data_IF_897033016359
#
_entry.id   IF_897033016359
#
_cell.length_a   1.000
_cell.length_b   1.000
_cell.length_c   1.000
_cell.angle_alpha   90.00
_cell.angle_beta   90.00
_cell.angle_gamma   90.00
#
_symmetry.space_group_name_H-M   'P 1'
#
loop_
_entity.id
_entity.type
_entity.pdbx_description
1 polymer ?
#
# COMPACT_ATOMS: atom_id res chain seq x y z
N UNK A 1 -0.44 -10.99 -15.72
CA UNK A 1 0.40 -11.44 -15.18
C UNK A 1 0.47 -10.80 -14.33
N UNK A 2 0.25 -11.84 -13.23
CA UNK A 2 0.73 -11.72 -11.84
C UNK A 2 1.78 -12.22 -11.13
N UNK A 3 3.33 -11.44 -10.61
CA UNK A 3 4.37 -11.96 -10.05
C UNK A 3 4.09 -12.29 -8.68
N UNK A 4 3.63 -13.55 -8.31
CA UNK A 4 3.34 -13.72 -6.72
C UNK A 4 5.10 -14.30 -6.14
N UNK A 5 5.77 -13.51 -4.78
CA UNK A 5 6.92 -14.27 -3.93
C UNK A 5 6.02 -14.68 -2.97
N UNK A 6 6.66 -15.62 -2.20
CA UNK A 6 6.14 -16.22 -1.19
C UNK A 6 7.05 -16.14 -0.01
N UNK A 7 6.61 -15.46 0.83
CA UNK A 7 7.15 -15.75 2.76
C UNK A 7 6.28 -16.19 3.88
N UNK A 8 6.57 -17.08 4.36
CA UNK A 8 6.11 -17.52 5.28
C UNK A 8 6.22 -17.13 6.74
N UNK A 9 5.37 -16.98 7.95
CA UNK A 9 5.33 -16.10 9.78
C UNK A 9 4.88 -17.29 10.23
N UNK A 10 4.79 -17.18 11.63
CA UNK A 10 4.23 -18.12 12.50
C UNK A 10 3.66 -17.44 13.69
N UNK A 11 3.20 -18.16 14.04
CA UNK A 11 1.07 -18.06 15.09
C UNK A 11 1.80 -17.71 16.49
N UNK A 12 0.87 -17.03 17.24
CA UNK A 12 0.50 -16.86 18.57
C UNK A 12 -1.34 -16.37 18.94
N UNK A 13 -1.44 -17.07 20.27
CA UNK A 13 -2.97 -16.71 20.75
C UNK A 13 -3.70 -15.49 21.65
N UNK A 14 -5.01 -16.15 22.16
CA UNK A 14 -5.47 -14.69 22.48
C UNK A 14 -5.69 -14.55 24.00
N UNK A 15 -6.45 -13.35 23.82
CA UNK A 15 -6.95 -12.25 25.29
C UNK A 15 -8.64 -11.72 24.97
N UNK A 16 -9.93 -12.27 25.74
CA UNK A 16 -11.01 -11.98 25.52
C UNK A 16 -11.08 -10.49 25.89
N UNK A 17 -12.54 -9.56 25.70
CA UNK A 17 -13.06 -8.13 25.99
C UNK A 17 -14.48 -8.40 25.75
N UNK A 18 -14.99 -6.60 26.29
CA UNK A 18 -16.49 -6.61 26.89
C UNK A 18 -17.01 -5.38 25.56
N UNK A 19 -18.02 -5.28 26.28
CA UNK A 19 -19.24 -4.74 24.85
C UNK A 19 -19.47 -3.53 24.54
N UNK A 20 -19.88 -3.00 23.20
CA UNK A 20 -19.58 -1.19 23.11
C UNK A 20 -21.03 -1.14 22.37
N UNK A 21 -21.24 0.59 22.66
CA UNK A 21 -22.79 1.06 22.34
C UNK A 21 -23.04 0.98 21.15
N UNK A 22 -24.60 1.55 20.73
CA UNK A 22 -24.83 1.75 19.50
C UNK A 22 -24.84 2.97 18.16
N UNK A 23 -24.82 2.38 16.71
CA UNK A 23 -24.19 2.93 15.79
C UNK A 23 -24.86 3.92 14.90
N UNK A 24 -24.10 5.12 14.36
CA UNK A 24 -24.93 6.25 13.25
C UNK A 24 -25.22 5.67 11.96
N UNK A 25 -26.10 5.92 11.22
CA UNK A 25 -26.27 5.50 9.90
C UNK A 25 -25.62 5.88 8.88
N UNK A 26 -24.42 4.72 7.93
CA UNK A 26 -24.12 5.65 6.86
C UNK A 26 -24.70 6.18 5.55
N UNK A 27 -24.33 7.26 4.78
CA UNK A 27 -24.27 7.71 3.66
C UNK A 27 -24.72 6.73 2.59
N UNK A 28 -25.39 6.93 1.65
CA UNK A 28 -25.99 6.29 0.65
C UNK A 28 -24.63 6.15 -0.41
N UNK A 29 -24.01 4.89 -0.90
CA UNK A 29 -23.34 4.63 -1.82
C UNK A 29 -23.68 4.41 -3.40
N UNK A 30 -23.31 5.60 -3.81
CA UNK A 30 -23.38 5.01 -5.58
C UNK A 30 -22.32 4.18 -6.20
N UNK A 31 -22.73 2.88 -5.76
CA UNK A 31 -21.60 1.63 -5.47
C UNK A 31 -21.85 1.81 -7.12
N UNK A 32 -20.53 2.02 -8.13
CA UNK A 32 -20.78 1.46 -9.82
C UNK A 32 -20.74 -0.27 -9.43
N UNK A 33 -21.92 -1.07 -9.64
CA UNK A 33 -21.75 -2.15 -10.06
C UNK A 33 -20.55 -2.77 -10.67
N UNK A 34 -19.09 -3.28 -10.15
CA UNK A 34 -18.46 -3.81 -10.67
C UNK A 34 -19.11 -4.93 -11.94
N UNK A 35 -18.61 -4.64 -13.26
CA UNK A 35 -19.11 -5.76 -14.36
C UNK A 35 -18.11 -6.99 -13.93
N UNK A 36 -19.12 -7.88 -13.93
CA UNK A 36 -18.55 -9.35 -13.92
C UNK A 36 -17.43 -9.43 -15.20
N UNK A 37 -16.06 -9.97 -14.85
CA UNK A 37 -14.87 -9.81 -15.76
C UNK A 37 -15.72 -11.18 -16.81
N UNK A 38 -15.36 -10.14 -17.94
CA UNK A 38 -15.54 -10.94 -19.36
C UNK A 38 -15.35 -12.24 -19.31
N UNK A 39 -16.24 -13.52 -19.56
CA UNK A 39 -15.65 -14.73 -19.50
C UNK A 39 -15.21 -14.79 -20.82
N UNK A 40 -13.54 -14.16 -21.21
CA UNK A 40 -12.63 -14.86 -22.06
C UNK A 40 -11.90 -15.64 -21.14
N UNK A 41 -12.14 -16.92 -22.13
CA UNK A 41 -11.45 -18.26 -21.75
C UNK A 41 -10.06 -17.82 -21.70
N UNK A 42 -9.30 -18.06 -20.49
CA UNK A 42 -7.87 -17.57 -19.67
C UNK A 42 -7.13 -17.79 -21.05
N UNK A 43 -6.62 -17.22 -21.57
CA UNK A 43 -5.27 -17.05 -22.57
C UNK A 43 -4.26 -17.85 -22.21
N UNK A 44 -3.62 -18.67 -22.95
CA UNK A 44 -2.44 -19.23 -22.50
C UNK A 44 -1.52 -18.25 -22.06
N UNK A 45 -0.94 -18.92 -20.82
CA UNK A 45 -0.35 -18.17 -19.55
C UNK A 45 1.14 -17.82 -20.74
N UNK A 46 1.64 -16.58 -21.62
CA UNK A 46 2.33 -16.15 -22.01
C UNK A 46 3.84 -16.88 -21.68
N UNK A 47 4.48 -17.21 -22.13
CA UNK A 47 6.42 -17.69 -21.94
C UNK A 47 6.76 -16.65 -21.74
N UNK A 48 7.26 -16.25 -20.93
CA UNK A 48 7.83 -15.53 -20.32
C UNK A 48 9.73 -15.16 -20.11
N UNK A 49 10.44 -15.29 -20.43
CA UNK A 49 11.79 -14.71 -19.87
C UNK A 49 12.24 -13.93 -19.18
N UNK A 50 12.84 -14.22 -18.01
CA UNK A 50 13.39 -13.46 -17.22
C UNK A 50 14.93 -12.90 -18.09
N UNK A 51 14.99 -11.90 -18.01
CA UNK A 51 16.37 -11.23 -18.23
C UNK A 51 17.25 -10.47 -16.34
N UNK A 52 18.17 -10.90 -16.27
CA UNK A 52 18.84 -9.85 -14.71
C UNK A 52 19.30 -8.74 -15.60
N UNK A 53 19.13 -7.19 -15.04
CA UNK A 53 19.73 -6.15 -15.16
C UNK A 53 20.67 -5.98 -14.35
N UNK A 54 21.17 -4.95 -14.61
CA UNK A 54 22.39 -4.98 -13.37
C UNK A 54 23.21 -6.05 -13.02
N UNK A 55 23.61 -7.05 -13.61
CA UNK A 55 23.98 -8.60 -12.92
C UNK A 55 25.17 -8.48 -11.97
N UNK A 56 26.37 -7.60 -11.80
CA UNK A 56 26.87 -7.21 -11.31
C UNK A 56 26.95 -6.22 -9.81
N UNK A 57 25.58 -5.66 -9.70
CA UNK A 57 24.94 -5.56 -8.78
C UNK A 57 24.11 -6.23 -7.32
N UNK A 58 24.45 -6.49 -6.10
CA UNK A 58 23.66 -6.87 -4.92
C UNK A 58 22.68 -5.82 -4.40
N UNK A 59 21.80 -6.18 -3.93
CA UNK A 59 20.92 -5.41 -3.43
C UNK A 59 20.74 -5.71 -2.45
N UNK A 60 20.62 -5.41 -0.77
CA UNK A 60 19.92 -6.02 0.67
C UNK A 60 18.39 -5.58 0.95
N UNK A 61 17.51 -7.10 0.58
CA UNK A 61 16.27 -7.04 0.86
C UNK A 61 15.72 -6.03 0.12
N UNK A 62 15.57 -5.84 -1.37
CA UNK A 62 15.07 -5.28 -2.21
C UNK A 62 13.51 -5.29 -1.78
N UNK A 63 13.17 -4.26 -1.36
CA UNK A 63 11.11 -4.09 -1.54
C UNK A 63 10.22 -3.09 -2.23
N UNK A 64 11.21 -2.63 -3.12
CA UNK A 64 10.05 -1.76 -4.37
C UNK A 64 11.09 -1.56 -5.17
N UNK A 65 10.95 -0.68 -6.38
CA UNK A 65 11.43 -0.13 -7.37
C UNK A 65 10.71 0.59 -8.02
N UNK A 66 11.34 2.03 -8.69
CA UNK A 66 10.50 3.04 -8.94
C UNK A 66 11.17 3.87 -9.67
N UNK A 67 10.47 4.58 -10.53
CA UNK A 67 11.04 5.50 -11.21
C UNK A 67 10.38 6.74 -11.02
N UNK A 68 11.07 7.99 -11.76
CA UNK A 68 11.04 8.99 -11.67
C UNK A 68 9.80 9.12 -12.50
N UNK A 69 8.55 10.38 -12.86
CA UNK A 69 7.74 10.62 -13.53
C UNK A 69 8.56 11.51 -14.58
N UNK A 70 8.28 10.49 -16.29
CA UNK A 70 8.96 10.64 -17.14
C UNK A 70 10.21 10.41 -17.28
N UNK A 71 10.94 9.68 -16.40
CA UNK A 71 12.09 9.32 -16.76
C UNK A 71 12.78 7.97 -16.28
N UNK A 72 12.99 7.19 -17.09
CA UNK A 72 13.14 5.60 -17.43
C UNK A 72 14.78 5.37 -17.66
N UNK A 73 15.50 5.95 -17.25
CA UNK A 73 16.95 5.72 -17.28
C UNK A 73 17.49 5.90 -15.47
N UNK A 74 16.74 5.98 -14.41
CA UNK A 74 17.07 6.24 -13.13
C UNK A 74 16.57 5.44 -12.52
N UNK A 75 16.61 3.97 -12.61
CA UNK A 75 15.52 2.85 -11.84
C UNK A 75 16.48 2.90 -9.81
N UNK A 76 14.94 3.37 -9.22
CA UNK A 76 15.17 3.94 -7.91
C UNK A 76 15.20 2.10 -7.28
N UNK A 77 15.78 1.36 -6.43
CA UNK A 77 15.48 0.26 -5.42
C UNK A 77 15.32 0.78 -4.15
N UNK A 78 14.36 -0.10 -3.40
CA UNK A 78 14.68 0.71 -2.20
C UNK A 78 14.95 -0.84 -1.49
N UNK A 79 15.71 -0.30 -0.51
CA UNK A 79 16.53 -1.07 0.82
C UNK A 79 15.60 -1.38 1.74
N UNK A 80 14.86 -2.73 2.42
CA UNK A 80 13.99 -2.43 3.67
C UNK A 80 14.49 -1.96 4.59
N UNK A 81 15.98 -1.82 4.70
CA UNK A 81 16.66 -0.92 6.25
C UNK A 81 16.92 0.24 6.04
N UNK A 82 16.54 0.61 4.79
CA UNK A 82 16.49 2.51 5.35
C UNK A 82 17.28 3.28 3.95
N UNK A 83 17.54 2.05 3.11
CA UNK A 83 18.08 2.93 1.99
C UNK A 83 17.29 3.18 0.45
N UNK A 84 17.55 3.87 -0.26
CA UNK A 84 17.14 4.20 -1.84
C UNK A 84 18.65 4.06 -2.79
N UNK A 85 18.63 3.06 -3.19
CA UNK A 85 19.86 3.18 -4.01
C UNK A 85 19.30 3.65 -5.94
N UNK A 86 20.11 4.28 -6.46
CA UNK A 86 19.93 4.33 -7.83
C UNK A 86 20.52 3.48 -8.87
N UNK A 87 20.21 3.28 -10.40
CA UNK A 87 21.20 2.60 -10.89
C UNK A 87 20.34 2.92 -12.20
N UNK A 88 21.56 3.24 -13.34
CA UNK A 88 20.90 2.82 -15.11
C UNK A 88 20.72 1.48 -15.17
N UNK A 89 19.55 1.15 -15.63
CA UNK A 89 18.99 -0.16 -15.63
C UNK A 89 19.36 -0.69 -17.13
N UNK A 90 20.44 0.19 -18.28
CA UNK A 90 20.62 -0.10 -19.40
C UNK A 90 21.98 -0.07 -18.99
N UNK A 91 23.02 -0.12 -17.90
CA UNK A 91 23.83 -0.05 -17.66
C UNK A 91 24.15 -1.37 -17.12
N UNK A 92 24.77 -2.25 -17.58
CA UNK A 92 25.11 -3.56 -17.61
C UNK A 92 26.36 -4.04 -16.67
N UNK A 93 27.43 -2.95 -16.84
CA UNK A 93 28.30 -3.02 -16.30
C UNK A 93 28.81 -2.41 -14.81
N UNK A 94 27.59 -1.66 -14.69
CA UNK A 94 27.47 -1.21 -13.24
C UNK A 94 27.45 -2.23 -12.21
N UNK A 95 28.75 -1.61 -10.89
CA UNK A 95 29.21 -2.05 -9.78
C UNK A 95 28.45 -2.45 -8.26
N UNK A 96 28.74 -0.94 -8.46
CA UNK A 96 27.61 -0.06 -7.39
C UNK A 96 26.63 1.22 -7.65
N UNK A 97 25.43 0.84 -6.55
CA UNK A 97 24.41 1.88 -6.78
C UNK A 97 24.75 3.26 -6.18
N UNK A 98 24.75 3.83 -6.61
CA UNK A 98 24.88 5.40 -5.65
C UNK A 98 23.93 5.24 -4.86
N UNK A 99 23.93 5.99 -3.61
CA UNK A 99 23.22 6.53 -2.48
C UNK A 99 21.81 7.47 -3.00
N UNK A 100 20.66 7.24 -2.86
CA UNK A 100 19.86 8.53 -3.45
C UNK A 100 19.65 8.55 -1.84
N UNK A 101 18.81 8.47 -1.16
CA UNK A 101 18.63 8.31 0.10
C UNK A 101 19.63 7.51 1.13
N UNK A 102 19.32 7.59 2.14
CA UNK A 102 20.41 6.61 3.72
C UNK A 102 19.26 7.23 4.64
N UNK A 103 18.08 6.90 5.10
CA UNK A 103 17.87 6.99 6.84
C UNK A 103 17.38 5.84 7.52
N UNK A 104 18.39 5.01 7.35
CA UNK A 104 18.59 3.98 8.50
C UNK A 104 18.79 4.08 10.06
N UNK A 105 18.92 5.38 10.66
CA UNK A 105 19.07 5.94 11.68
C UNK A 105 17.39 5.86 12.23
N UNK A 106 16.34 6.14 11.70
CA UNK A 106 15.10 6.60 11.59
C UNK A 106 14.14 5.12 11.48
N UNK A 107 14.73 4.44 10.31
CA UNK A 107 13.69 2.91 10.12
C UNK A 107 13.88 1.75 10.87
N UNK A 108 12.69 1.93 11.88
CA UNK A 108 12.81 0.42 12.48
C UNK A 108 12.47 -1.06 11.29
N UNK A 109 13.62 -1.70 11.25
CA UNK A 109 13.73 -3.17 10.42
C UNK A 109 13.99 -4.47 11.16
N UNK A 110 13.67 -4.40 12.33
CA UNK A 110 13.66 -5.64 12.91
C UNK A 110 12.50 -6.51 12.79
N UNK A 111 11.55 -6.52 12.13
CA UNK A 111 10.33 -6.82 12.13
C UNK A 111 10.42 -7.02 10.28
N UNK A 112 9.96 -9.22 9.97
CA UNK A 112 10.29 -9.15 8.51
C UNK A 112 9.42 -7.87 8.07
N UNK A 113 7.96 -7.33 8.25
CA UNK A 113 7.46 -6.16 7.46
C UNK A 113 7.77 -5.10 7.68
N UNK A 114 8.90 -4.48 8.78
CA UNK A 114 9.01 -3.23 8.92
C UNK A 114 10.15 -2.87 8.59
N UNK A 115 10.28 -1.89 7.92
CA UNK A 115 11.51 -0.97 7.13
C UNK A 115 10.73 0.36 6.36
N UNK A 116 12.08 0.32 5.47
CA UNK A 116 11.39 1.23 4.47
C UNK A 116 10.58 0.66 3.42
N UNK A 117 9.27 0.96 3.30
CA UNK A 117 8.09 0.17 2.76
C UNK A 117 8.23 0.38 0.97
N UNK A 118 7.63 1.75 0.78
CA UNK A 118 7.58 2.33 -0.37
C UNK A 118 8.46 4.00 -0.52
N UNK A 119 8.39 4.11 -1.87
CA UNK A 119 8.20 5.59 -2.39
C UNK A 119 7.93 5.64 -3.35
N UNK A 120 7.42 7.21 -3.29
CA UNK A 120 6.52 7.62 -4.84
C UNK A 120 7.07 8.89 -5.24
N UNK A 121 7.79 9.10 -6.24
CA UNK A 121 8.06 11.03 -6.25
C UNK A 121 6.49 11.57 -6.64
N UNK A 122 6.59 13.07 -6.57
CA UNK A 122 5.61 13.99 -6.98
C UNK A 122 5.44 13.74 -8.23
N UNK A 123 4.23 13.76 -9.04
CA UNK A 123 3.85 13.83 -10.51
C UNK A 123 4.85 14.88 -11.30
N UNK A 124 4.87 16.38 -10.24
CA UNK A 124 5.69 17.47 -10.88
C UNK A 124 7.21 17.17 -9.96
N UNK A 125 7.65 16.12 -10.14
CA UNK A 125 8.92 15.99 -9.35
C UNK A 125 9.92 16.70 -10.23
N UNK A 126 10.32 16.65 -11.72
CA UNK A 126 10.95 17.45 -12.32
C UNK A 126 11.14 18.75 -11.92
N UNK A 127 9.94 19.49 -11.43
CA UNK A 127 9.88 20.86 -11.05
C UNK A 127 9.87 21.62 -9.96
N UNK A 128 9.09 20.31 -9.17
CA UNK A 128 9.70 20.71 -7.06
C UNK A 128 10.14 19.94 -6.92
N UNK A 129 10.78 18.85 -6.93
CA UNK A 129 11.79 18.18 -6.50
C UNK A 129 11.59 17.54 -5.65
N UNK A 130 9.95 17.11 -4.84
CA UNK A 130 8.95 16.07 -3.75
C UNK A 130 9.38 14.56 -3.85
N UNK A 131 9.11 14.57 -3.40
CA UNK A 131 8.89 12.41 -3.20
C UNK A 131 8.91 12.21 -1.85
N UNK A 132 8.00 11.04 -1.71
CA UNK A 132 7.11 10.65 -0.34
C UNK A 132 7.79 9.06 0.05
N UNK A 133 7.90 9.09 1.16
CA UNK A 133 8.62 7.73 1.58
C UNK A 133 7.71 7.19 3.03
N UNK A 134 7.12 6.15 2.88
CA UNK A 134 6.39 5.15 4.07
C UNK A 134 7.33 4.28 4.58
N UNK A 135 7.42 4.21 5.73
CA UNK A 135 8.30 3.61 6.45
C UNK A 135 8.10 3.14 8.24
N UNK A 136 8.34 2.41 8.59
CA UNK A 136 8.02 2.10 10.38
C UNK A 136 9.48 2.44 11.13
N UNK A 137 8.59 3.19 12.02
CA UNK A 137 9.53 3.80 12.98
C UNK A 137 9.19 3.39 14.43
N UNK A 138 10.59 3.49 15.43
CA UNK A 138 10.32 3.10 17.04
C UNK A 138 10.87 3.98 17.56
N UNK A 139 9.94 4.68 18.49
CA UNK A 139 10.61 6.24 19.46
C UNK A 139 11.82 5.41 20.92
N UNK A 140 11.69 6.38 21.79
CA UNK A 140 12.40 6.31 22.61
C UNK A 140 12.19 5.08 23.57
N UNK A 141 10.48 5.28 23.87
CA UNK A 141 9.76 4.45 24.93
C UNK A 141 8.85 2.89 24.01
N UNK A 142 9.93 2.94 22.94
CA UNK A 142 9.34 1.44 22.23
C UNK A 142 8.46 1.51 21.58
N UNK A 143 7.52 3.10 21.01
CA UNK A 143 6.14 2.73 20.64
C UNK A 143 6.50 2.21 18.85
N UNK A 144 6.19 1.85 18.42
CA UNK A 144 5.79 1.71 16.58
C UNK A 144 4.97 2.61 16.07
N UNK A 145 5.28 2.71 14.98
CA UNK A 145 4.08 3.55 14.25
C UNK A 145 5.02 3.82 12.94
N UNK A 146 4.35 3.67 11.67
CA UNK A 146 3.86 3.52 10.36
C UNK A 146 4.32 5.09 10.61
N UNK A 147 5.03 5.38 9.35
CA UNK A 147 5.54 7.13 9.14
C UNK A 147 4.95 7.44 7.90
N UNK A 148 4.37 8.34 6.70
CA UNK A 148 4.10 9.02 6.03
C UNK A 148 5.00 10.45 6.10
N UNK A 149 6.43 10.71 5.26
CA UNK A 149 7.08 11.59 5.29
C UNK A 149 7.43 11.77 3.44
N UNK A 150 7.50 13.34 3.61
CA UNK A 150 7.77 13.93 2.44
C UNK A 150 9.39 14.69 2.53
N UNK A 151 10.12 14.31 0.85
CA UNK A 151 11.42 14.95 1.31
C UNK A 151 10.93 15.92 -0.30
N UNK A 152 12.87 17.08 -0.20
CA UNK A 152 12.58 17.50 -1.46
C UNK A 152 13.83 17.47 -1.74
N UNK A 153 14.67 16.87 -2.89
CA UNK A 153 15.73 17.32 -3.42
C UNK A 153 16.34 18.74 -3.74
N UNK A 154 17.86 18.92 -3.37
CA UNK A 154 18.48 19.85 -3.70
C UNK A 154 18.30 20.12 -5.16
N UNK A 155 18.21 21.03 -5.88
CA UNK A 155 18.50 21.25 -7.52
C UNK A 155 19.76 20.84 -8.00
N UNK A 156 21.04 21.30 -7.56
CA UNK A 156 22.22 21.51 -7.64
C UNK A 156 22.73 20.17 -7.65
N UNK A 157 22.47 19.51 -6.33
CA UNK A 157 23.05 18.11 -6.20
C UNK A 157 22.50 16.72 -7.15
N UNK A 158 20.97 17.15 -7.26
CA UNK A 158 19.67 15.83 -7.55
C UNK A 158 19.85 14.96 -6.36
N UNK A 159 19.90 15.45 -4.93
CA UNK A 159 19.83 14.25 -3.81
C UNK A 159 18.66 14.80 -2.75
N UNK A 160 18.61 13.94 -2.20
CA UNK A 160 17.88 14.74 -0.97
C UNK A 160 18.44 15.49 -0.33
N UNK A 161 17.96 17.03 -0.08
CA UNK A 161 18.10 18.24 0.89
C UNK A 161 18.17 17.50 2.24
N UNK A 162 19.46 18.06 3.04
CA UNK A 162 19.49 17.25 4.30
C UNK A 162 18.14 18.66 5.38
N UNK A 163 17.79 17.81 6.05
CA UNK A 163 16.77 18.32 7.02
C UNK A 163 15.21 18.90 6.21
N UNK A 164 15.35 18.08 4.69
CA UNK A 164 13.97 18.60 3.96
C UNK A 164 12.49 17.61 4.73
N UNK A 165 13.02 16.37 5.27
CA UNK A 165 12.10 15.43 6.20
C UNK A 165 10.65 16.21 6.68
N UNK A 166 9.68 16.39 6.08
CA UNK A 166 8.60 16.59 6.72
C UNK A 166 7.49 15.35 7.12
N UNK A 167 6.99 14.88 8.32
CA UNK A 167 6.45 13.88 8.20
C UNK A 167 4.71 14.39 8.34
N UNK A 168 4.46 13.70 7.24
CA UNK A 168 2.70 14.24 6.90
C UNK A 168 1.87 13.45 7.74
N UNK A 169 1.88 12.24 7.81
CA UNK A 169 1.11 10.79 8.88
C UNK A 169 1.71 10.46 10.15
N UNK A 170 1.67 9.84 10.73
CA UNK A 170 2.33 9.09 11.70
C UNK A 170 0.72 8.35 12.46
N UNK A 171 0.81 6.53 11.97
CA UNK A 171 -0.09 5.89 12.32
C UNK A 171 0.57 4.89 13.72
N UNK A 172 0.01 4.97 14.53
CA UNK A 172 0.37 3.87 15.71
C UNK A 172 -0.15 2.67 15.44
N UNK A 173 1.20 1.98 15.33
CA UNK A 173 1.43 0.10 15.04
C UNK A 173 1.85 -0.55 15.94
N UNK A 174 0.80 -1.20 16.97
CA UNK A 174 0.98 -1.61 17.58
C UNK A 174 2.12 -3.24 17.72
N UNK A 175 2.42 -4.03 16.58
CA UNK A 175 2.86 -5.00 16.10
C UNK A 175 3.73 -4.41 15.08
N UNK A 176 4.80 -5.44 14.86
CA UNK A 176 5.44 -5.86 13.59
C UNK A 176 5.37 -6.49 12.25
N UNK A 177 4.22 -6.23 12.07
CA UNK A 177 3.72 -6.82 10.85
C UNK A 177 2.23 -6.47 10.49
N UNK A 178 1.87 -6.30 9.45
CA UNK A 178 0.80 -5.64 8.75
C UNK A 178 0.90 -4.30 8.35
N UNK A 179 1.93 -3.82 8.05
CA UNK A 179 2.39 -2.48 8.14
C UNK A 179 2.00 -1.84 6.69
N UNK A 180 1.63 -2.79 6.03
CA UNK A 180 0.61 -1.93 4.73
C UNK A 180 2.11 -1.82 3.90
N UNK A 181 1.73 -0.75 2.80
CA UNK A 181 3.32 -0.52 2.27
C UNK A 181 3.45 -0.02 0.95
N UNK A 182 2.04 0.58 0.25
CA UNK A 182 2.12 1.57 -0.57
C UNK A 182 2.01 2.46 -0.35
N UNK A 183 2.58 3.62 -1.31
CA UNK A 183 2.41 5.06 -1.55
C UNK A 183 2.25 5.35 -3.06
N UNK A 184 1.75 6.14 -3.68
CA UNK A 184 1.25 6.42 -4.84
C UNK A 184 0.54 7.40 -5.54
N UNK A 185 0.66 7.97 -6.49
CA UNK A 185 -0.38 9.32 -6.66
C UNK A 185 -0.78 8.54 -7.78
N UNK A 186 -2.24 8.95 -7.60
CA UNK A 186 -3.62 9.02 -8.62
C UNK A 186 -3.44 9.48 -10.06
N UNK A 187 -4.40 9.68 -11.00
CA UNK A 187 -4.25 10.62 -12.07
C UNK A 187 -4.69 12.04 -11.68
N UNK A 188 -5.58 11.85 -10.28
CA UNK A 188 -5.83 13.14 -9.71
C UNK A 188 -5.48 13.83 -9.11
N UNK A 189 -4.17 13.60 -9.10
CA UNK A 189 -2.73 13.95 -8.20
C UNK A 189 -3.17 13.87 -6.78
N UNK A 190 -3.94 13.06 -6.09
CA UNK A 190 -4.01 12.23 -4.87
C UNK A 190 -2.95 10.97 -4.36
N UNK A 191 -2.21 11.88 -3.58
CA UNK A 191 -1.71 10.50 -3.08
C UNK A 191 -2.44 9.63 -2.11
N UNK A 192 -2.13 8.21 -2.24
CA UNK A 192 -3.13 7.32 -1.95
C UNK A 192 -1.78 6.26 -1.26
N UNK A 193 -2.30 5.71 0.03
CA UNK A 193 -1.34 5.36 1.16
C UNK A 193 -2.53 4.14 1.43
N UNK A 194 -1.69 2.81 1.64
CA UNK A 194 -1.97 1.30 2.26
C UNK A 194 -1.77 1.36 3.56
N UNK A 195 -2.51 1.36 4.41
CA UNK A 195 -2.42 1.05 6.10
C UNK A 195 -3.02 -0.65 6.01
N UNK A 196 -2.03 -1.43 6.94
CA UNK A 196 -2.43 -2.83 7.44
C UNK A 196 -3.32 -2.21 8.73
N UNK A 197 -3.93 -3.82 8.85
CA UNK A 197 -4.78 -3.63 10.01
C UNK A 197 -3.71 -3.52 11.61
N UNK A 198 -2.41 -3.18 11.54
CA UNK A 198 -1.45 -3.28 12.82
C UNK A 198 -0.82 -4.40 13.34
N UNK A 199 -1.29 -5.34 12.46
CA UNK A 199 -0.50 -6.58 13.04
C UNK A 199 -1.45 -8.24 14.05
N UNK A 200 -0.55 -8.65 14.05
CA UNK A 200 -1.08 -9.78 14.98
C UNK A 200 -2.53 -10.88 13.96
N UNK A 201 -3.03 -11.70 14.69
CA UNK A 201 -4.31 -12.60 14.19
C UNK A 201 -5.30 -11.87 14.66
N UNK A 202 -6.19 -12.13 13.54
CA UNK A 202 -8.36 -11.88 13.91
C UNK A 202 -7.95 -10.21 14.04
N UNK A 203 -7.19 -9.36 13.87
CA UNK A 203 -7.64 -8.02 14.06
C UNK A 203 -8.28 -7.82 15.47
N UNK A 204 -6.75 -7.97 15.93
CA UNK A 204 -7.55 -7.69 17.61
C UNK A 204 -7.67 -6.05 18.08
N UNK A 205 -7.28 -5.17 17.48
CA UNK A 205 -7.32 -4.01 17.25
C UNK A 205 -8.73 -3.69 17.03
N UNK A 206 -9.06 -4.46 16.38
CA UNK A 206 -10.36 -4.24 15.68
C UNK A 206 -10.80 -3.24 14.80
N UNK A 207 -9.48 -3.02 13.41
CA UNK A 207 -8.80 -1.83 13.21
C UNK A 207 -10.08 -1.63 11.83
N UNK A 208 -9.83 -3.01 11.12
CA UNK A 208 -10.83 -3.09 9.58
C UNK A 208 -11.77 -2.77 9.29
N UNK A 209 -12.92 -2.66 10.73
CA UNK A 209 -14.16 -1.87 10.07
C UNK A 209 -14.71 -0.95 11.31
N UNK A 210 -13.34 -0.38 11.61
CA UNK A 210 -13.61 1.34 12.60
C UNK A 210 -13.17 1.92 11.95
N UNK A 211 -13.92 2.85 11.47
CA UNK A 211 -13.54 4.28 10.86
C UNK A 211 -13.05 5.83 11.03
N UNK A 212 -12.83 5.32 12.74
CA UNK A 212 -11.70 6.41 13.61
C UNK A 212 -10.30 6.00 13.62
N UNK A 213 -10.06 4.97 12.78
CA UNK A 213 -8.46 4.75 12.83
C UNK A 213 -8.20 5.03 11.16
N UNK A 214 -6.71 5.10 11.29
CA UNK A 214 -6.21 5.05 9.94
C UNK A 214 -5.52 3.69 9.57
N UNK A 215 -5.59 2.77 10.45
CA UNK A 215 -5.35 0.86 10.33
C UNK A 215 -6.85 0.15 9.23
N UNK A 216 -5.90 -0.67 8.47
CA UNK A 216 -6.79 -1.27 7.90
C UNK A 216 -7.31 -0.50 6.59
N UNK A 217 -6.93 0.44 6.13
CA UNK A 217 -7.67 1.22 4.98
C UNK A 217 -6.43 1.46 3.90
N UNK A 218 -7.04 1.96 2.71
CA UNK A 218 -6.56 3.07 1.77
C UNK A 218 -6.56 4.42 2.41
N UNK A 219 -6.24 5.37 2.26
CA UNK A 219 -6.05 6.67 2.56
C UNK A 219 -5.68 7.79 1.49
N UNK A 220 -6.26 8.56 1.07
CA UNK A 220 -6.41 9.46 0.28
C UNK A 220 -5.96 11.19 0.76
N UNK A 221 -4.93 11.59 0.36
CA UNK A 221 -4.54 12.85 0.47
C UNK A 221 -4.18 14.39 -0.11
N UNK A 222 -4.54 15.18 -0.46
CA UNK A 222 -3.84 16.44 -1.06
C UNK A 222 -2.67 16.65 -0.34
N UNK A 223 -1.53 16.76 -1.07
CA UNK A 223 0.08 16.87 -0.52
C UNK A 223 0.35 18.27 -1.31
N UNK A 224 -0.23 18.93 -1.46
CA UNK A 224 -0.37 20.33 -2.46
C UNK A 224 -0.71 21.14 -1.58
N UNK A 225 -1.68 21.00 -0.48
CA UNK A 225 -2.21 21.87 0.17
C UNK A 225 -2.10 21.70 1.78
N UNK A 226 -2.15 22.28 2.52
CA UNK A 226 -2.11 22.12 4.23
C UNK A 226 -3.79 22.51 4.41
N UNK A 227 -4.50 21.81 5.66
CA UNK A 227 -5.76 22.32 6.20
C UNK A 227 -5.47 22.37 7.98
N UNK A 228 -6.24 23.36 8.06
CA UNK A 228 -5.65 23.30 9.73
C UNK A 228 -4.45 22.76 10.18
N UNK A 229 -4.38 22.17 11.06
CA UNK A 229 -3.11 21.74 11.82
C UNK A 229 -2.59 20.96 10.89
N UNK A 230 -3.08 20.47 10.15
CA UNK A 230 -2.89 19.10 9.11
C UNK A 230 -1.79 19.61 7.96
N UNK A 231 -0.86 18.93 7.70
CA UNK A 231 0.53 19.39 7.01
C UNK A 231 0.00 18.78 5.18
N UNK A 232 -1.00 18.41 5.35
CA UNK A 232 -1.95 18.19 3.50
C UNK A 232 -3.33 18.36 4.02
N UNK A 233 -4.23 18.43 2.56
CA UNK A 233 -5.43 18.79 2.48
C UNK A 233 -6.16 17.50 2.45
N UNK A 234 -7.65 17.45 2.79
CA UNK A 234 -8.43 16.39 2.81
C UNK A 234 -8.55 16.84 1.13
N UNK A 235 -9.02 16.09 0.19
CA UNK A 235 -9.99 15.79 -0.74
C UNK A 235 -11.70 15.95 -0.66
N UNK A 236 -11.88 17.42 -1.04
CA UNK A 236 -13.68 17.37 -0.19
C UNK A 236 -14.78 16.47 -1.13
N UNK A 237 -14.03 15.11 -2.41
CA UNK A 237 -14.67 14.19 -2.59
C UNK A 237 -14.46 13.16 -1.91
N UNK A 238 -13.79 13.12 -0.98
CA UNK A 238 -13.61 11.60 -0.05
C UNK A 238 -14.52 11.11 0.60
N UNK A 239 -14.87 10.03 0.57
CA UNK A 239 -16.13 9.52 0.59
C UNK A 239 -16.89 9.73 2.03
N UNK A 240 -16.04 9.87 3.26
CA UNK A 240 -15.82 10.13 4.45
C UNK A 240 -16.04 11.19 5.14
N UNK A 241 -15.77 12.50 3.87
CA UNK A 241 -15.77 13.45 4.49
C UNK A 241 -17.21 13.91 4.82
N UNK A 242 -16.97 14.80 6.56
CA UNK A 242 -18.35 15.02 7.36
C UNK A 242 -19.22 13.82 8.16
N UNK A 243 -18.66 12.26 7.59
CA UNK A 243 -19.14 11.68 8.40
C UNK A 243 -18.44 11.40 10.18
N UNK A 244 -19.52 11.28 10.87
CA UNK A 244 -19.55 11.54 12.39
C UNK A 244 -19.39 10.35 12.48
N UNK A 245 -17.67 10.39 13.39
CA UNK A 245 -16.60 8.92 13.88
C UNK A 245 -16.21 8.35 12.73
N UNK A 246 -15.17 8.74 11.15
CA UNK A 246 -14.83 8.75 10.55
C UNK A 246 -13.29 9.63 10.07
N UNK A 247 -12.55 8.95 10.04
CA UNK A 247 -11.49 9.63 9.35
C UNK A 247 -11.69 10.12 7.95
N UNK A 248 -11.29 11.49 7.89
CA UNK A 248 -11.74 12.47 6.09
C UNK A 248 -10.47 11.73 5.11
N UNK A 249 -9.49 11.22 5.69
CA UNK A 249 -8.73 10.58 4.95
C UNK A 249 -8.78 9.54 3.77
N UNK A 250 -9.91 8.87 4.49
CA UNK A 250 -10.28 7.44 4.09
C UNK A 250 -10.80 7.32 2.99
N UNK A 251 -9.79 6.07 1.85
CA UNK A 251 -10.66 6.13 0.67
C UNK A 251 -11.58 4.99 0.93
N UNK A 252 -11.17 4.03 1.12
CA UNK A 252 -11.65 2.54 1.72
C UNK A 252 -11.08 1.68 2.63
N UNK A 253 -11.57 0.99 3.15
CA UNK A 253 -11.48 0.25 4.48
C UNK A 253 -12.16 -1.22 4.31
N UNK A 254 -12.08 -2.54 5.83
CA UNK A 254 -11.74 -3.46 5.69
C UNK A 254 -10.70 -4.33 5.12
N UNK A 255 -9.90 -3.82 5.11
CA UNK A 255 -8.90 -3.97 4.06
C UNK A 255 -7.95 -4.51 5.65
N UNK A 256 -7.21 -6.30 5.04
CA UNK A 256 -6.26 -6.37 6.33
C UNK A 256 -4.61 -5.86 5.52
N UNK A 257 -4.20 -6.22 4.92
CA UNK A 257 -2.63 -5.96 4.69
C UNK A 257 -2.41 -5.89 3.00
N UNK A 258 -2.83 -4.58 2.67
CA UNK A 258 -2.75 -4.68 1.40
C UNK A 258 -1.23 -4.11 1.07
N UNK A 259 -0.44 -5.26 0.66
CA UNK A 259 1.03 -4.77 0.93
C UNK A 259 1.35 -3.69 -0.36
N UNK A 260 1.22 -4.30 -1.69
CA UNK A 260 0.85 -3.68 -3.00
C UNK A 260 0.21 -3.31 -4.01
N UNK A 261 -0.17 -1.76 -3.86
CA UNK A 261 -1.42 -1.60 -5.09
C UNK A 261 -0.96 -0.87 -5.99
N UNK A 262 -1.46 -0.54 -6.92
CA UNK A 262 -1.01 -0.29 -8.27
C UNK A 262 -2.49 0.42 -8.88
N UNK A 263 -2.04 1.61 -9.82
CA UNK A 263 -2.99 1.78 -10.58
C UNK A 263 -2.96 1.38 -12.17
N UNK A 264 -4.14 0.84 -12.65
CA UNK A 264 -4.12 0.51 -14.55
C UNK A 264 -3.67 2.22 -14.86
N UNK A 265 -2.63 1.70 -15.90
CA UNK A 265 -2.54 3.09 -16.59
C UNK A 265 -3.39 3.58 -17.50
N UNK A 266 -4.17 2.41 -18.26
CA UNK A 266 -5.02 2.48 -19.06
C UNK A 266 -6.66 3.22 -18.55
N UNK A 267 -7.07 2.49 -17.39
CA UNK A 267 -8.73 2.94 -16.98
C UNK A 267 -8.33 3.76 -15.88
N UNK A 268 -7.69 3.81 -15.17
CA UNK A 268 -7.66 4.62 -14.11
C UNK A 268 -7.84 3.74 -12.86
N UNK A 269 -8.24 2.53 -12.83
CA UNK A 269 -8.52 1.90 -11.74
C UNK A 269 -7.42 1.26 -10.84
N UNK A 270 -7.97 1.28 -9.03
CA UNK A 270 -7.04 1.03 -8.12
C UNK A 270 -7.05 -0.81 -8.22
N UNK A 271 -6.05 -0.95 -8.04
CA UNK A 271 -6.20 -2.13 -7.91
C UNK A 271 -4.88 -3.43 -6.40
N UNK A 272 -5.15 -3.96 -5.66
CA UNK A 272 -4.92 -4.28 -4.68
C UNK A 272 -4.36 -5.92 -3.98
N UNK A 273 -3.25 -6.02 -3.85
CA UNK A 273 -3.17 -7.51 -3.31
C UNK A 273 -3.50 -7.25 -1.85
N UNK A 274 -4.40 -8.12 -1.30
CA UNK A 274 -4.96 -8.09 0.06
C UNK A 274 -4.22 -9.28 0.86
N UNK A 275 -3.53 -9.45 1.75
CA UNK A 275 -2.32 -10.74 2.10
C UNK A 275 -3.58 -11.26 3.45
N UNK A 276 -3.99 -12.51 2.84
CA UNK A 276 -5.01 -13.10 3.81
C UNK A 276 -4.49 -13.41 5.20
N UNK A 277 -5.08 -13.99 6.20
CA UNK A 277 -5.04 -14.58 8.10
C UNK A 277 -4.41 -16.17 7.37
N UNK A 278 -5.25 -16.66 7.35
CA UNK A 278 -5.00 -18.58 7.14
C UNK A 278 -5.83 -19.44 5.76
N UNK A 279 -6.78 -18.61 4.62
CA UNK A 279 -7.42 -19.96 3.84
C UNK A 279 -7.09 -18.98 2.54
N UNK A 280 -7.22 -17.67 2.38
CA UNK A 280 -7.67 -16.93 1.54
C UNK A 280 -7.01 -15.87 0.93
N UNK A 281 -5.69 -15.56 -0.02
CA UNK A 281 -5.25 -14.83 -0.55
C UNK A 281 -6.56 -13.88 -1.42
N UNK A 282 -6.49 -12.31 -1.78
CA UNK A 282 -7.26 -11.58 -2.66
C UNK A 282 -6.89 -10.58 -3.56
N UNK A 283 -7.63 -10.50 -4.36
CA UNK A 283 -6.80 -9.15 -5.09
C UNK A 283 -7.98 -8.20 -5.82
N UNK A 284 -8.05 -6.90 -5.06
CA UNK A 284 -9.24 -6.25 -5.10
C UNK A 284 -9.12 -4.66 -6.18
N UNK A 285 -10.16 -4.56 -6.50
CA UNK A 285 -10.72 -3.60 -7.44
C UNK A 285 -10.78 -2.14 -6.08
N UNK A 286 -10.01 -1.78 -5.96
CA UNK A 286 -9.81 -0.83 -4.56
C UNK A 286 -10.60 0.47 -5.03
N UNK A 287 -12.13 0.33 -4.70
CA UNK A 287 -13.26 1.76 -4.90
C UNK A 287 -13.33 2.68 -3.82
N UNK A 288 -14.12 4.24 -4.05
CA UNK A 288 -14.62 5.01 -3.29
C UNK A 288 -15.52 4.42 -2.36
N UNK A 289 -14.79 4.86 -1.08
CA UNK A 289 -16.14 3.88 -0.02
C UNK A 289 -16.20 2.66 -0.05
N UNK A 290 -15.15 1.95 -0.66
CA UNK A 290 -15.60 0.28 -0.29
C UNK A 290 -15.13 -0.12 0.99
N UNK A 291 -15.82 -1.26 1.38
CA UNK A 291 -15.68 -1.87 2.65
C UNK A 291 -15.35 -3.49 2.34
N UNK A 292 -14.12 -3.91 2.19
CA UNK A 292 -13.53 -5.33 2.08
C UNK A 292 -14.22 -6.01 2.70
N UNK A 293 -14.55 -6.14 4.22
CA UNK A 293 -14.81 -6.50 4.65
C UNK A 293 -14.22 -7.38 5.88
N UNK A 294 -12.65 -7.03 5.99
CA UNK A 294 -11.78 -7.97 7.22
C UNK A 294 -12.39 -6.73 8.38
N UNK A 295 -12.83 -7.70 9.78
CA UNK A 295 -12.36 -9.18 10.00
C UNK A 295 -13.29 -10.07 9.74
N UNK A 296 -14.73 -8.92 9.36
CA UNK A 296 -16.16 -10.57 9.23
C UNK A 296 -15.94 -11.10 8.06
N UNK A 297 -15.10 -10.79 7.40
CA UNK A 297 -14.53 -11.70 5.94
C UNK A 297 -13.08 -12.01 6.08
N UNK A 298 -12.93 -13.22 5.01
CA UNK A 298 -11.58 -12.97 4.32
C UNK A 298 -11.79 -13.54 3.38
N UNK A 299 -11.65 -12.85 2.02
CA UNK A 299 -12.01 -13.30 0.63
C UNK A 299 -13.70 -13.19 0.58
N UNK A 300 -14.36 -14.26 0.17
CA UNK A 300 -15.19 -14.29 -0.18
C UNK A 300 -16.37 -15.33 1.25
N UNK A 301 -15.02 -15.46 2.14
CA UNK A 301 -15.64 -16.21 3.30
C UNK A 301 -15.92 -15.62 4.26
N UNK A 302 -16.43 -16.17 5.10
CA UNK A 302 -17.05 -15.31 6.49
C UNK A 302 -15.42 -16.28 7.16
N UNK A 303 -15.09 -15.07 7.86
CA UNK A 303 -14.30 -15.45 9.22
C UNK A 303 -14.78 -15.40 10.75
N UNK A 304 -14.23 -16.84 11.57
CA UNK A 304 -14.79 -17.73 12.61
C UNK A 304 -14.86 -16.25 13.70
N UNK A 305 -13.59 -15.51 13.38
CA UNK A 305 -13.77 -14.79 15.04
C UNK A 305 -14.14 -13.23 14.53
N UNK A 306 -14.98 -13.05 12.87
CA UNK A 306 -15.13 -11.76 12.56
C UNK A 306 -16.51 -10.82 13.08
N UNK A 307 -15.80 -9.54 12.97
CA UNK A 307 -16.91 -8.83 14.37
C UNK A 307 -17.36 -7.43 12.98
N UNK A 308 -18.48 -7.43 13.46
CA UNK A 308 -19.23 -6.41 12.12
C UNK A 308 -18.76 -5.35 12.59
N UNK A 309 -19.05 -4.48 11.30
CA UNK A 309 -18.49 -2.55 11.79
C UNK A 309 -19.89 -1.96 12.21
N UNK A 310 -20.04 -0.59 12.53
CA UNK A 310 -20.50 0.12 12.83
C UNK A 310 -21.42 0.69 11.75
N UNK A 311 -20.88 0.61 10.19
CA UNK A 311 -20.98 1.19 9.17
C UNK A 311 -21.90 0.62 7.86
N UNK A 312 -22.20 -0.41 8.84
CA UNK A 312 -22.94 -1.46 7.37
C UNK A 312 -22.04 -3.02 7.09
N UNK A 313 -22.78 -3.98 6.42
CA UNK A 313 -22.23 -5.12 6.21
C UNK A 313 -22.30 -5.60 4.68
N UNK A 314 -22.42 -4.26 3.83
CA UNK A 314 -22.43 -4.61 2.19
C UNK A 314 -20.83 -4.55 2.15
N UNK A 315 -20.32 -5.61 1.36
CA UNK A 315 -18.95 -5.89 1.09
C UNK A 315 -18.63 -5.68 0.14
N UNK A 316 -17.50 -5.59 -1.10
CA UNK A 316 -17.34 -5.26 -2.04
C UNK A 316 -16.20 -6.81 -2.03
N UNK A 317 -16.72 -7.70 -2.72
CA UNK A 317 -16.53 -8.72 -3.70
C UNK A 317 -14.67 -8.68 -4.16
N UNK A 318 -13.58 -9.31 -3.66
CA UNK A 318 -12.44 -9.44 -4.17
C UNK A 318 -12.55 -9.98 -5.84
N UNK A 319 -11.89 -9.62 -6.42
CA UNK A 319 -12.07 -9.34 -8.48
C UNK A 319 -11.83 -11.36 -7.96
N UNK A 320 -10.29 -11.89 -7.68
CA UNK A 320 -10.00 -13.25 -7.64
C UNK A 320 -9.62 -12.90 -5.87
N UNK A 321 -9.85 -14.26 -5.50
CA UNK A 321 -9.50 -14.89 -4.58
C UNK A 321 -8.59 -16.38 -4.90
N UNK A 322 -7.65 -16.84 -4.17
CA UNK A 322 -7.10 -18.51 -4.25
C UNK A 322 -6.88 -18.96 -3.00
N UNK A 323 -6.95 -19.91 -2.44
CA UNK A 323 -7.01 -20.33 -1.30
C UNK A 323 -5.03 -21.18 -1.00
N UNK A 324 -4.78 -20.68 0.37
CA UNK A 324 -3.45 -21.29 0.67
C UNK A 324 -2.77 -22.25 0.13
N UNK A 325 -3.67 -23.28 0.03
CA UNK A 325 -3.28 -24.74 -0.85
C UNK A 325 -2.67 -24.21 -2.01
N UNK A 326 -2.99 -22.81 -3.03
CA UNK A 326 -1.70 -22.72 -3.98
C UNK A 326 -1.16 -21.66 -4.30
N UNK A 327 -0.90 -20.78 -2.88
CA UNK A 327 -0.46 -19.49 -2.65
C UNK A 327 -0.27 -19.13 -1.00
N UNK A 328 0.49 -19.37 -0.34
CA UNK A 328 -0.39 -18.86 1.32
C UNK A 328 0.45 -17.31 1.35
N UNK A 329 0.97 -16.22 0.47
CA UNK A 329 0.63 -14.75 0.79
C UNK A 329 0.92 -13.88 -1.00
N UNK A 330 -0.41 -13.08 -0.98
CA UNK A 330 0.05 -12.19 -2.36
C UNK A 330 1.08 -11.54 -1.71
N UNK A 331 1.95 -10.85 -3.04
CA UNK A 331 2.17 -9.45 -2.62
C UNK A 331 1.75 -8.22 -3.46
N UNK A 332 1.25 -8.40 -4.72
CA UNK A 332 0.86 -7.57 -5.54
C UNK A 332 1.03 -7.53 -6.69
N UNK A 333 0.21 -6.84 -7.84
CA UNK A 333 1.06 -6.66 -9.26
C UNK A 333 0.45 -5.74 -10.01
N UNK A 334 0.53 -5.82 -11.40
CA UNK A 334 0.34 -4.34 -11.93
C UNK A 334 -0.35 -5.09 -13.44
N UNK A 335 -1.43 -4.14 -13.63
CA UNK A 335 -2.25 -4.47 -15.26
C UNK A 335 -1.26 -4.17 -15.93
N UNK A 336 -1.32 -5.52 -17.17
CA UNK A 336 -0.52 -5.24 -18.54
C UNK A 336 -0.39 -4.56 -18.79
N UNK A 337 0.12 -3.18 -19.11
CA UNK A 337 -0.07 -2.03 -20.26
C UNK A 337 0.72 -1.75 -21.03
N UNK A 338 1.28 -2.73 -22.23
CA UNK A 338 2.65 -2.49 -22.80
C UNK A 338 2.37 -3.06 -24.57
N UNK A 339 2.77 -1.62 -25.44
CA UNK A 339 2.85 -2.16 -26.60
C UNK A 339 3.48 -2.78 -27.49
N UNK A 340 4.51 -3.26 -26.10
CA UNK A 340 5.37 -4.54 -27.26
C UNK A 340 4.85 -5.83 -27.10
N UNK A 341 3.73 -6.31 -26.23
CA UNK A 341 2.98 -7.40 -26.28
C UNK A 341 1.30 -6.90 -26.02
N UNK A 342 0.55 -6.51 -27.53
CA UNK A 342 -0.88 -5.90 -27.20
C UNK A 342 -1.82 -7.45 -26.89
N UNK A 343 -1.46 -8.00 -27.61
CA UNK A 343 -2.16 -9.23 -27.00
C UNK A 343 -2.43 -9.93 -25.49
N UNK A 344 -1.79 -9.43 -24.41
CA UNK A 344 -1.57 -9.67 -23.02
C UNK A 344 -2.59 -8.08 -22.82
N UNK A 345 -2.81 -6.81 -22.63
CA UNK A 345 -3.29 -5.55 -22.90
C UNK A 345 -4.73 -6.45 -21.76
N UNK A 346 -4.36 -5.85 -20.78
CA UNK A 346 -5.45 -6.27 -19.41
C UNK A 346 -5.55 -7.43 -18.66
#
# INVERSE_FOLDING_TARGET
MIICIAIAAALASPVQGAPAPAAPTAPPTDTPKASAPSSAKPGAIPRIRLQRIAPQVTFRRPVQVVFEPGDDRRMYVLEQAGRVLVIDPEDRDAKEPKVFLDIKPQVNSRGNEEGLLSLAFHPDFAKNGRFFTYYTAIDAERRRSNVLSEWKVDTDTGLPKEGSERRLITVADPYSNHNGGTVLFGRDGMLYLSCGDGGAANDPVQAGQDLGTMLAKVLRIDVDRTEGERPYGIPKDNPFVGTAGALPEIWAYGLRNVWRMSFDRKTGELWGGDVGQNAYEEVDLIVKGGNYGWNPREGLHAFPDGRPGAFGSEYVDPVVEYPHGDGVSITGGYVWRSAKAPEHDG
#
